data_IF_546453030547
#
_entry.id   IF_546453030547
#
_cell.length_a   1.000
_cell.length_b   1.000
_cell.length_c   1.000
_cell.angle_alpha   90.00
_cell.angle_beta   90.00
_cell.angle_gamma   90.00
#
_symmetry.space_group_name_H-M   'P 1'
#
loop_
_entity.id
_entity.type
_entity.pdbx_description
1 polymer ?
#
# COMPACT_ATOMS: atom_id res chain seq x y z
N UNK A 1 -8.14 -0.29 -9.77
CA UNK A 1 -8.60 1.18 -8.49
C UNK A 1 -7.45 1.28 -7.33
N UNK A 2 -7.41 2.42 -7.45
CA UNK A 2 -5.95 2.68 -6.21
C UNK A 2 -6.27 3.37 -5.00
N UNK A 3 -5.54 3.14 -3.90
CA UNK A 3 -5.60 3.66 -2.67
C UNK A 3 -4.38 4.31 -2.49
N UNK A 4 -4.43 5.52 -2.07
CA UNK A 4 -3.59 6.45 -2.05
C UNK A 4 -3.22 6.44 -0.08
N UNK A 5 -1.61 7.08 0.34
CA UNK A 5 -1.26 7.49 1.45
C UNK A 5 -2.11 8.48 1.70
N UNK A 6 -1.18 8.74 3.30
CA UNK A 6 -1.64 10.61 3.61
C UNK A 6 -1.03 11.37 3.30
N UNK A 7 -0.88 12.48 3.51
CA UNK A 7 0.13 13.64 2.75
C UNK A 7 -0.09 13.94 1.25
N UNK A 8 -1.36 13.39 0.69
CA UNK A 8 -1.24 13.17 -0.73
C UNK A 8 -2.69 14.49 -1.15
N UNK A 9 -2.06 15.75 -1.74
CA UNK A 9 -3.43 16.58 -2.54
C UNK A 9 -4.37 15.73 -2.82
N UNK A 10 -5.46 15.81 -3.72
CA UNK A 10 -6.34 14.99 -4.96
C UNK A 10 -5.71 15.23 -6.24
N UNK A 11 -4.51 16.40 -6.65
CA UNK A 11 -4.11 15.53 -7.65
C UNK A 11 -3.04 15.12 -7.72
N UNK A 12 -2.00 14.64 -6.30
CA UNK A 12 -1.29 13.71 -6.11
C UNK A 12 -1.44 12.51 -6.23
N UNK A 13 -2.92 12.40 -5.48
CA UNK A 13 -3.30 11.11 -5.60
C UNK A 13 -3.66 10.69 -6.47
N UNK A 14 -4.55 11.61 -7.86
CA UNK A 14 -4.62 11.30 -9.28
C UNK A 14 -3.10 11.06 -9.92
N UNK A 15 -2.55 12.03 -9.40
CA UNK A 15 -0.97 11.53 -10.57
C UNK A 15 -0.60 10.36 -9.81
N UNK A 16 -0.50 9.69 -8.53
CA UNK A 16 0.27 8.13 -8.27
C UNK A 16 -0.59 7.20 -8.89
N UNK A 17 -2.00 7.36 -8.67
CA UNK A 17 -2.91 6.58 -9.67
C UNK A 17 -2.51 6.17 -10.94
N UNK A 18 -1.91 6.98 -11.67
CA UNK A 18 -1.78 7.18 -12.90
C UNK A 18 -0.57 6.55 -13.13
N UNK A 19 0.32 6.95 -12.58
CA UNK A 19 1.81 6.44 -12.42
C UNK A 19 1.77 4.87 -11.76
N UNK A 20 0.88 4.44 -11.26
CA UNK A 20 0.97 3.26 -10.92
C UNK A 20 -0.08 2.41 -11.87
N UNK A 21 -1.16 3.19 -12.61
CA UNK A 21 -1.51 2.29 -13.28
C UNK A 21 -0.90 1.19 -14.37
N UNK A 22 -1.23 -0.17 -14.23
CA UNK A 22 -0.36 -1.29 -15.23
C UNK A 22 -0.57 -0.75 -16.34
N UNK A 23 -2.10 -0.56 -17.00
CA UNK A 23 -2.65 -0.71 -18.13
C UNK A 23 -3.42 1.04 -18.40
N UNK A 24 -2.99 1.79 -18.60
CA UNK A 24 -3.50 3.27 -18.79
C UNK A 24 -4.98 3.69 -19.86
N UNK A 25 -5.08 2.40 -20.54
CA UNK A 25 -6.68 2.41 -21.35
C UNK A 25 -7.34 1.86 -20.23
N UNK A 26 -7.29 1.52 -19.20
CA UNK A 26 -8.61 0.94 -18.53
C UNK A 26 -9.15 1.83 -17.58
N UNK A 27 -9.99 1.87 -17.04
CA UNK A 27 -11.02 2.78 -16.02
C UNK A 27 -10.00 2.39 -15.01
N UNK A 28 -9.62 4.54 -14.75
CA UNK A 28 -8.72 3.86 -13.49
C UNK A 28 -10.03 4.94 -12.28
N UNK A 29 -9.78 4.51 -11.20
CA UNK A 29 -10.94 4.31 -10.37
C UNK A 29 -9.38 4.98 -9.31
N UNK A 30 -9.64 6.33 -8.03
CA UNK A 30 -8.87 6.15 -6.93
C UNK A 30 -9.72 6.76 -6.00
N UNK A 31 -9.01 6.35 -4.86
CA UNK A 31 -9.30 7.25 -3.29
C UNK A 31 -8.72 8.05 -2.83
N UNK A 32 -9.55 9.22 -2.42
CA UNK A 32 -8.83 10.35 -1.90
C UNK A 32 -8.92 10.32 -0.31
N UNK A 33 -7.53 10.37 0.41
CA UNK A 33 -7.98 10.50 1.74
C UNK A 33 -7.72 12.10 2.05
N UNK A 34 -9.04 12.76 2.90
CA UNK A 34 -8.88 13.74 3.51
C UNK A 34 -7.41 14.33 4.37
N UNK A 35 -6.96 15.24 3.76
CA UNK A 35 -5.69 15.85 4.42
C UNK A 35 -6.18 16.35 6.06
N UNK A 36 -5.77 15.46 7.13
CA UNK A 36 -5.24 16.39 7.80
C UNK A 36 -4.73 17.60 8.44
N UNK A 37 -5.47 18.75 8.95
CA UNK A 37 -3.53 19.99 8.77
C UNK A 37 -2.86 19.40 9.47
N UNK A 38 -2.78 18.36 10.61
CA UNK A 38 -1.65 18.12 11.47
C UNK A 38 -1.13 16.41 11.07
N UNK A 39 0.27 16.36 11.13
CA UNK A 39 0.78 14.97 11.12
C UNK A 39 0.75 14.35 12.12
N UNK A 40 0.73 14.50 13.00
CA UNK A 40 0.30 13.79 14.08
C UNK A 40 -0.91 13.07 14.45
N UNK A 41 -2.29 13.90 13.66
CA UNK A 41 -3.56 13.67 13.63
C UNK A 41 -3.74 12.31 12.79
N UNK A 42 -2.96 12.76 11.42
CA UNK A 42 -2.84 11.81 10.19
C UNK A 42 -2.39 10.29 10.41
N UNK A 43 -0.84 10.74 10.87
CA UNK A 43 -0.48 9.12 11.81
C UNK A 43 -1.03 8.24 13.02
N UNK A 44 -1.74 9.01 13.84
CA UNK A 44 -2.88 8.53 14.60
C UNK A 44 -4.15 7.98 13.97
N UNK A 45 -4.93 8.40 12.92
CA UNK A 45 -5.45 8.14 11.95
C UNK A 45 -5.29 6.52 11.40
N UNK A 46 -4.14 6.67 10.87
CA UNK A 46 -3.71 5.67 10.47
C UNK A 46 -3.09 4.34 11.37
N UNK A 47 -2.47 4.90 12.53
CA UNK A 47 -2.38 3.98 13.50
C UNK A 47 -3.34 3.13 14.06
N UNK A 48 -4.69 4.27 14.12
CA UNK A 48 -6.04 3.78 14.69
C UNK A 48 -6.17 2.72 13.11
N UNK A 49 -6.38 2.69 12.43
CA UNK A 49 -6.57 1.95 11.41
C UNK A 49 -5.99 0.82 11.16
N UNK A 50 -5.04 0.64 11.88
CA UNK A 50 -4.24 -0.41 11.53
C UNK A 50 -4.24 -1.47 12.49
N UNK A 51 -4.24 -1.01 13.79
CA UNK A 51 -5.05 -1.60 15.23
C UNK A 51 -6.07 -1.68 15.39
N UNK A 52 -7.20 -0.75 15.38
CA UNK A 52 -8.51 -1.11 16.11
C UNK A 52 -9.18 -0.96 15.04
N UNK A 53 -9.04 -1.15 13.33
CA UNK A 53 -10.32 -1.00 12.43
C UNK A 53 -10.53 -2.24 11.98
N UNK A 54 -12.18 -2.83 12.23
CA UNK A 54 -12.71 -3.76 12.35
C UNK A 54 -12.69 -4.61 13.17
N UNK A 55 -12.38 -4.33 14.76
CA UNK A 55 -12.71 -5.15 16.09
C UNK A 55 -13.41 -4.74 16.79
N UNK A 56 -14.24 -3.26 17.05
CA UNK A 56 -15.05 -3.21 17.83
C UNK A 56 -16.31 -1.92 17.19
N UNK A 57 -15.26 -1.28 16.24
CA UNK A 57 -15.80 0.18 16.38
C UNK A 57 -16.17 0.37 14.80
N UNK A 58 -16.06 -0.06 13.80
CA UNK A 58 -16.39 -0.54 12.32
C UNK A 58 -15.63 -0.22 11.68
N UNK A 59 -16.04 -0.35 10.15
CA UNK A 59 -15.13 -0.37 8.96
C UNK A 59 -15.03 1.47 8.65
N UNK A 60 -14.28 1.60 8.17
CA UNK A 60 -13.95 3.28 7.67
C UNK A 60 -14.66 3.22 5.91
N UNK A 61 -14.93 4.53 5.56
CA UNK A 61 -16.04 4.43 4.29
C UNK A 61 -15.02 4.18 2.90
N UNK A 62 -13.57 4.27 3.15
CA UNK A 62 -12.87 3.41 1.91
C UNK A 62 -12.72 2.17 2.17
N UNK A 63 -12.65 1.63 3.41
CA UNK A 63 -12.29 0.05 3.66
C UNK A 63 -14.07 -0.34 2.65
N UNK A 64 -14.91 -0.05 3.56
CA UNK A 64 -16.53 -0.25 2.73
C UNK A 64 -16.74 -0.39 1.22
N UNK A 65 -15.84 1.12 0.85
CA UNK A 65 -15.78 0.78 -0.73
C UNK A 65 -14.61 0.08 -1.60
N UNK A 66 -13.46 -0.46 -0.36
CA UNK A 66 -12.97 -1.35 -1.15
C UNK A 66 -13.50 -2.57 -1.10
N UNK A 67 -14.09 -2.93 0.12
CA UNK A 67 -15.29 -4.31 0.30
C UNK A 67 -16.08 -4.46 -1.46
N UNK A 68 -16.87 -3.32 -1.66
CA UNK A 68 -17.74 -3.27 -2.88
C UNK A 68 -17.06 -3.59 -3.74
N UNK A 69 -15.74 -3.04 -4.11
CA UNK A 69 -15.04 -2.95 -5.38
C UNK A 69 -14.68 -4.21 -5.49
N UNK A 70 -13.75 -5.16 -4.20
CA UNK A 70 -13.63 -6.35 -4.44
C UNK A 70 -15.04 -8.06 -5.11
N UNK A 71 -16.18 -7.14 -3.99
CA UNK A 71 -17.14 -7.89 -4.38
C UNK A 71 -18.07 -8.29 -5.89
N UNK A 72 -17.64 -6.70 -6.35
CA UNK A 72 -18.42 -6.41 -7.94
C UNK A 72 -17.62 -7.41 -8.85
N UNK A 73 -15.96 -6.54 -8.64
CA UNK A 73 -14.70 -6.47 -9.94
C UNK A 73 -13.83 -7.71 -9.58
N UNK A 74 -13.40 -8.11 -8.43
CA UNK A 74 -12.65 -8.88 -7.77
C UNK A 74 -12.55 -10.23 -8.88
N UNK A 75 -13.61 -10.85 -9.35
CA UNK A 75 -13.58 -11.59 -10.25
C UNK A 75 -13.74 -11.54 -11.34
N UNK A 76 -13.24 -10.67 -12.25
CA UNK A 76 -13.55 -9.83 -13.50
C UNK A 76 -11.84 -8.77 -14.04
N UNK A 77 -10.99 -9.21 -13.49
CA UNK A 77 -9.58 -9.12 -13.71
C UNK A 77 -9.30 -7.53 -13.30
N UNK A 78 -9.76 -7.44 -12.23
CA UNK A 78 -9.56 -6.04 -11.52
C UNK A 78 -8.23 -5.87 -10.88
N UNK A 79 -7.55 -4.75 -10.82
CA UNK A 79 -6.03 -4.57 -10.21
C UNK A 79 -6.71 -3.53 -9.15
N UNK A 80 -5.56 -3.77 -8.26
CA UNK A 80 -5.68 -2.74 -6.86
C UNK A 80 -4.32 -2.31 -6.57
N UNK A 81 -3.87 -1.16 -6.51
CA UNK A 81 -2.77 -0.04 -6.49
C UNK A 81 -3.13 0.31 -5.21
N UNK A 82 -2.23 -0.09 -4.16
CA UNK A 82 -2.33 0.52 -3.04
C UNK A 82 -0.67 1.21 -2.39
N UNK A 83 -0.68 2.49 -1.93
CA UNK A 83 0.22 2.88 -1.37
C UNK A 83 0.44 3.81 0.36
N UNK A 84 1.35 3.45 1.32
CA UNK A 84 1.32 3.92 2.17
C UNK A 84 -0.24 2.96 3.27
N UNK A 85 -0.81 4.44 4.07
CA UNK A 85 -1.74 4.24 4.94
C UNK A 85 -2.88 3.08 3.42
N UNK A 86 -3.21 3.62 2.49
CA UNK A 86 -4.46 2.31 1.20
C UNK A 86 -3.86 1.37 1.62
N UNK A 87 -2.68 0.52 1.75
CA UNK A 87 -2.55 -0.74 1.91
C UNK A 87 -3.24 -1.40 3.55
N UNK A 88 -3.29 -0.41 4.25
CA UNK A 88 -3.97 -0.82 5.45
C UNK A 88 -5.40 -0.89 5.07
N UNK A 89 -6.35 0.01 4.15
CA UNK A 89 -7.36 0.03 3.48
C UNK A 89 -7.59 -1.28 3.34
N UNK A 90 -6.89 -1.92 1.95
CA UNK A 90 -7.17 -3.08 1.86
C UNK A 90 -6.55 -4.34 2.80
N UNK A 91 -5.80 -4.12 3.23
CA UNK A 91 -5.87 -5.19 4.73
C UNK A 91 -7.07 -5.27 5.38
N UNK A 92 -7.49 -4.17 5.61
CA UNK A 92 -8.74 -4.37 6.71
C UNK A 92 -9.78 -4.63 6.04
N UNK A 93 -10.62 -4.50 5.00
CA UNK A 93 -11.50 -4.93 3.85
C UNK A 93 -11.12 -6.50 3.85
N UNK A 94 -9.71 -7.46 2.98
CA UNK A 94 -10.01 -8.76 2.61
C UNK A 94 -10.13 -9.01 4.33
N UNK A 95 -9.44 -8.69 5.19
CA UNK A 95 -9.16 -9.35 6.70
C UNK A 95 -10.58 -9.69 6.88
N UNK A 96 -11.73 -8.61 6.78
CA UNK A 96 -13.09 -8.41 7.35
C UNK A 96 -13.76 -9.14 6.24
N UNK A 97 -13.58 -9.72 5.52
CA UNK A 97 -14.34 -10.12 4.38
C UNK A 97 -13.67 -11.62 4.66
N UNK A 98 -12.88 -11.97 5.09
CA UNK A 98 -12.77 -13.64 5.53
C UNK A 98 -13.35 -13.41 6.83
N UNK A 99 -12.99 -12.52 7.93
CA UNK A 99 -13.98 -13.04 8.98
C UNK A 99 -15.36 -13.05 8.94
N UNK A 100 -15.73 -12.62 7.50
CA UNK A 100 -17.50 -12.46 7.92
C UNK A 100 -17.71 -13.96 6.80
N UNK A 101 -16.90 -14.36 6.88
CA UNK A 101 -16.94 -15.84 5.48
C UNK A 101 -17.62 -15.64 3.96
N UNK A 102 -17.04 -14.22 3.86
CA UNK A 102 -16.78 -14.20 2.37
C UNK A 102 -15.90 -14.77 2.20
N UNK A 103 -16.37 -15.84 0.74
CA UNK A 103 -14.89 -16.18 0.31
C UNK A 103 -15.66 -16.37 -1.33
N UNK A 104 -14.48 -17.02 -2.09
CA UNK A 104 -14.61 -16.96 -3.53
C UNK A 104 -14.50 -15.78 -4.41
N UNK A 105 -14.27 -14.58 -3.76
CA UNK A 105 -13.70 -13.23 -4.37
C UNK A 105 -12.80 -13.44 -4.60
N UNK A 106 -12.15 -12.10 -5.25
CA UNK A 106 -11.05 -11.75 -5.55
C UNK A 106 -10.12 -12.69 -6.65
N UNK A 107 -10.29 -13.42 -6.86
CA UNK A 107 -10.14 -14.46 -7.86
C UNK A 107 -9.50 -13.89 -9.41
N UNK A 108 -9.46 -12.88 -9.68
CA UNK A 108 -8.60 -12.36 -10.66
C UNK A 108 -8.50 -10.98 -10.86
N UNK A 109 -7.79 -10.94 -9.13
CA UNK A 109 -7.10 -9.65 -8.47
C UNK A 109 -5.95 -9.40 -8.61
N UNK A 110 -5.50 -8.61 -9.34
CA UNK A 110 -4.03 -8.14 -9.02
C UNK A 110 -3.82 -7.22 -8.31
N UNK A 111 -2.66 -7.15 -6.93
CA UNK A 111 -2.75 -6.42 -6.24
C UNK A 111 -1.05 -5.42 -6.18
N UNK A 112 -1.25 -4.27 -5.90
CA UNK A 112 0.14 -3.61 -6.29
C UNK A 112 0.44 -2.83 -4.67
N UNK A 113 1.25 -3.53 -4.07
CA UNK A 113 1.39 -2.52 -2.58
C UNK A 113 2.62 -2.09 -2.71
N UNK A 114 2.51 -1.18 -2.69
CA UNK A 114 3.98 0.07 -2.40
C UNK A 114 4.18 0.82 -1.21
N UNK A 115 5.58 0.89 -0.62
CA UNK A 115 5.61 1.79 0.30
C UNK A 115 4.75 1.48 1.64
N UNK A 116 3.78 0.09 1.80
CA UNK A 116 3.05 -0.63 2.43
C UNK A 116 3.03 -0.44 3.99
N UNK A 117 2.15 0.37 4.28
CA UNK A 117 1.98 0.22 5.83
C UNK A 117 1.45 -0.47 6.52
N UNK A 118 0.79 -1.75 5.90
CA UNK A 118 -0.03 -3.23 6.03
C UNK A 118 1.27 -3.94 5.93
N UNK A 119 0.98 -5.09 6.79
CA UNK A 119 2.04 -6.11 6.69
C UNK A 119 1.50 -7.17 5.20
N UNK A 120 2.67 -6.93 4.23
CA UNK A 120 2.23 -7.24 2.38
C UNK A 120 2.01 -9.02 2.54
N UNK A 121 2.79 -9.65 3.34
CA UNK A 121 2.70 -10.98 3.59
C UNK A 121 1.70 -11.39 4.41
N UNK A 122 1.04 -11.13 5.00
CA UNK A 122 -0.29 -11.38 4.98
C UNK A 122 -1.40 -10.70 4.15
N UNK A 123 -1.43 -9.66 3.92
CA UNK A 123 -2.55 -9.61 2.74
C UNK A 123 -2.68 -10.64 1.38
N UNK A 124 -1.42 -10.92 1.19
CA UNK A 124 -1.17 -12.41 0.05
C UNK A 124 -1.66 -13.37 0.54
N UNK A 125 -1.83 -13.60 1.83
CA UNK A 125 -1.57 -14.87 2.48
C UNK A 125 -3.51 -15.14 2.71
N UNK A 126 -4.43 -13.75 3.11
CA UNK A 126 -5.49 -13.77 3.03
C UNK A 126 -6.20 -13.44 1.74
N UNK A 127 -5.44 -12.79 1.03
CA UNK A 127 -5.93 -13.37 -0.49
C UNK A 127 -6.16 -14.45 -1.27
N UNK A 128 -5.11 -15.22 -1.31
CA UNK A 128 -4.98 -16.52 -1.05
C UNK A 128 -6.57 -17.61 -0.47
N UNK A 129 -6.50 -16.94 0.84
CA UNK A 129 -7.74 -17.62 1.28
C UNK A 129 -9.34 -17.40 0.54
N UNK A 130 -9.42 -15.93 0.46
CA UNK A 130 -10.98 -16.04 0.18
C UNK A 130 -11.00 -16.21 -1.23
N UNK A 131 -9.63 -16.26 -2.42
CA UNK A 131 -9.88 -16.61 -3.14
C UNK A 131 -9.86 -18.07 -3.84
N UNK A 132 -9.89 -18.77 -2.49
CA UNK A 132 -9.87 -20.45 -2.90
C UNK A 132 -8.51 -20.64 -3.19
N UNK A 133 -7.70 -20.23 -3.27
CA UNK A 133 -6.47 -20.56 -4.04
C UNK A 133 -6.02 -20.41 -5.25
N UNK A 134 -6.70 -19.72 -6.02
CA UNK A 134 -6.55 -19.11 -7.09
C UNK A 134 -5.30 -18.37 -7.59
N UNK A 135 -4.68 -17.98 -8.65
CA UNK A 135 -3.79 -17.35 -8.91
C UNK A 135 -3.77 -15.96 -9.16
N UNK A 136 -3.95 -15.37 -7.83
CA UNK A 136 -3.38 -14.28 -7.70
C UNK A 136 -2.30 -14.02 -7.59
N UNK A 137 -1.86 -12.54 -7.83
CA UNK A 137 -0.57 -11.98 -7.75
C UNK A 137 -0.78 -10.92 -7.07
N UNK A 138 0.03 -10.91 -5.78
CA UNK A 138 0.16 -9.72 -4.65
C UNK A 138 1.76 -9.49 -5.12
N UNK A 139 2.24 -7.95 -5.43
CA UNK A 139 3.18 -7.99 -5.59
C UNK A 139 3.42 -6.34 -4.39
N UNK A 140 4.98 -6.49 -4.66
CA UNK A 140 4.84 -5.73 -3.09
C UNK A 140 6.55 -4.71 -3.52
N UNK A 141 6.50 -3.26 -3.33
CA UNK A 141 7.91 -2.56 -3.42
C UNK A 141 8.10 -1.61 -2.48
N UNK A 142 8.73 -2.13 -1.75
CA UNK A 142 9.23 -1.25 -0.12
C UNK A 142 11.09 -0.70 0.13
N UNK A 143 11.06 0.28 -0.07
CA UNK A 143 13.15 0.49 0.09
C UNK A 143 13.40 0.51 1.63
N UNK A 144 14.43 0.15 1.54
CA UNK A 144 15.34 -0.51 3.14
C UNK A 144 15.04 0.84 4.03
N UNK A 145 14.73 1.64 3.22
CA UNK A 145 15.17 3.54 4.44
C UNK A 145 13.70 3.73 4.21
N UNK A 146 12.88 2.95 3.67
CA UNK A 146 10.95 3.30 3.78
C UNK A 146 10.46 3.12 4.92
N UNK A 147 10.24 4.08 6.39
CA UNK A 147 10.66 3.54 7.99
C UNK A 147 8.35 2.92 7.92
N UNK A 148 7.69 3.42 6.85
CA UNK A 148 6.69 3.11 6.83
C UNK A 148 6.60 1.83 6.32
N UNK A 149 7.11 1.41 5.15
CA UNK A 149 7.07 0.38 4.75
C UNK A 149 8.00 -0.97 5.61
N UNK A 150 8.93 -0.17 6.25
CA UNK A 150 10.24 -1.09 6.86
C UNK A 150 9.74 -1.59 8.56
N UNK A 151 9.26 -0.90 9.30
CA UNK A 151 9.03 -0.23 10.20
C UNK A 151 7.57 -0.50 10.93
N UNK A 152 6.70 0.46 10.33
CA UNK A 152 5.05 0.39 10.46
C UNK A 152 4.60 -0.98 9.76
N UNK A 153 5.07 -1.04 8.35
CA UNK A 153 4.60 -2.50 7.90
C UNK A 153 5.08 -4.17 8.02
N UNK A 154 6.14 -3.61 8.76
CA UNK A 154 7.07 -4.44 9.05
C UNK A 154 7.80 -5.69 8.26
N UNK A 155 7.84 -4.74 6.52
CA UNK A 155 8.15 -5.48 4.96
C UNK A 155 8.95 -5.94 5.23
N UNK A 156 9.93 -6.77 4.41
CA UNK A 156 11.07 -6.86 4.01
C UNK A 156 11.19 -5.90 2.72
N UNK A 157 12.72 -4.88 2.35
CA UNK A 157 12.62 -4.27 1.69
C UNK A 157 12.68 -5.46 0.69
N UNK A 158 12.56 -4.41 -0.63
CA UNK A 158 12.43 -5.11 -2.08
C UNK A 158 13.64 -4.69 -2.73
N UNK A 159 14.59 -3.34 -2.22
CA UNK A 159 15.34 -2.57 -3.06
C UNK A 159 16.70 -3.24 -2.82
N UNK A 160 17.32 -3.69 -3.54
CA UNK A 160 18.44 -4.07 -3.73
C UNK A 160 19.69 -2.50 -3.80
N UNK A 161 21.46 -2.62 -3.65
CA UNK A 161 22.16 -1.79 -3.87
C UNK A 161 22.16 -0.42 -3.44
N UNK A 162 21.43 -0.42 -2.80
CA UNK A 162 21.55 0.75 -1.94
C UNK A 162 22.90 1.39 -1.86
N UNK A 163 23.70 2.58 -2.13
CA UNK A 163 25.15 2.76 -2.05
C UNK A 163 24.90 3.61 -0.70
N UNK A 164 25.69 2.88 0.68
CA UNK A 164 25.69 3.23 1.62
C UNK A 164 26.62 4.88 2.13
N UNK A 165 25.37 5.62 2.08
CA UNK A 165 25.88 7.05 2.62
C UNK A 165 25.80 7.41 4.01
N UNK A 166 26.50 7.93 5.03
CA UNK A 166 26.29 8.33 6.63
C UNK A 166 25.10 8.45 6.95
N UNK A 167 24.87 9.51 6.03
CA UNK A 167 23.32 10.57 6.72
C UNK A 167 22.39 9.59 6.51
N UNK A 168 21.98 8.23 6.01
CA UNK A 168 21.29 7.43 6.15
C UNK A 168 21.10 7.06 7.37
N UNK A 169 22.25 6.81 8.11
CA UNK A 169 22.26 6.98 9.44
C UNK A 169 20.98 7.76 10.67
N UNK A 170 20.42 8.55 9.76
CA UNK A 170 19.13 9.68 10.16
C UNK A 170 18.31 8.77 9.49
N UNK A 171 16.96 8.04 9.54
CA UNK A 171 15.89 8.09 9.29
C UNK A 171 15.62 9.13 8.62
N UNK A 172 15.59 9.04 6.86
CA UNK A 172 15.24 9.84 5.91
C UNK A 172 13.57 10.27 6.47
N UNK A 173 13.53 11.13 7.27
CA UNK A 173 12.37 11.01 7.59
C UNK A 173 11.07 11.19 6.57
N UNK A 174 9.71 10.76 7.47
CA UNK A 174 8.84 11.08 6.80
C UNK A 174 8.78 12.35 5.94
N UNK A 175 8.43 12.76 4.63
CA UNK A 175 9.12 13.52 4.03
C UNK A 175 7.41 14.69 3.96
N UNK A 176 7.23 15.35 4.55
CA UNK A 176 6.40 16.20 4.82
C UNK A 176 6.64 17.14 3.93
N UNK A 177 5.36 17.38 2.76
CA UNK A 177 4.98 18.60 1.89
C UNK A 177 5.93 19.54 1.30
N UNK A 178 5.89 19.24 0.09
CA UNK A 178 6.38 20.07 -0.55
C UNK A 178 6.54 21.65 -0.09
N UNK A 179 5.38 22.37 0.14
CA UNK A 179 5.30 23.47 0.15
C UNK A 179 5.24 24.14 1.69
N UNK A 180 5.38 23.56 2.93
CA UNK A 180 4.79 23.75 4.15
C UNK A 180 6.75 23.52 5.08
N UNK A 181 7.36 23.58 4.57
CA UNK A 181 9.05 22.94 5.02
C UNK A 181 9.02 21.50 5.72
N UNK A 182 10.04 20.68 5.06
CA UNK A 182 10.70 19.45 5.45
C UNK A 182 10.49 19.46 7.12
N UNK A 183 10.16 18.95 7.95
CA UNK A 183 10.25 18.63 9.34
C UNK A 183 11.43 17.53 9.83
N UNK A 184 12.07 17.11 8.87
CA UNK A 184 13.38 16.27 8.83
C UNK A 184 12.75 15.45 7.83
N UNK A 185 13.90 15.61 6.75
CA UNK A 185 14.44 14.49 5.93
C UNK A 185 14.67 14.98 4.57
N UNK A 186 15.40 14.54 3.76
CA UNK A 186 16.02 14.70 2.12
C UNK A 186 14.63 14.56 1.39
N UNK A 187 14.73 15.80 0.32
CA UNK A 187 13.91 15.76 -0.59
C UNK A 187 14.55 14.52 -1.86
N UNK A 188 13.72 13.82 -2.55
CA UNK A 188 12.64 13.50 -2.36
C UNK A 188 13.33 12.55 -1.32
N UNK A 189 11.64 11.70 -0.78
CA UNK A 189 11.21 10.92 0.54
C UNK A 189 11.24 9.24 -0.03
N UNK A 190 12.51 8.63 0.60
CA UNK A 190 12.48 7.22 0.28
C UNK A 190 10.52 6.61 -0.07
N UNK A 191 9.78 7.12 1.05
CA UNK A 191 8.56 7.03 1.33
C UNK A 191 7.50 7.24 -0.04
N UNK A 192 7.91 8.11 -0.65
CA UNK A 192 7.37 8.70 -2.39
C UNK A 192 8.59 8.62 -3.29
N UNK A 193 9.11 7.46 -3.06
CA UNK A 193 10.00 7.36 -4.48
C UNK A 193 9.56 5.61 -5.16
N UNK A 194 8.66 6.07 -5.41
CA UNK A 194 7.77 4.92 -5.85
C UNK A 194 7.04 5.31 -6.79
N UNK A 195 6.47 4.49 -7.97
CA UNK A 195 6.35 4.48 -9.33
C UNK A 195 7.66 5.45 -10.21
N UNK A 196 6.92 6.34 -10.51
CA UNK A 196 7.83 7.47 -12.03
C UNK A 196 8.33 7.82 -11.43
N UNK A 197 7.96 8.78 -9.70
CA UNK A 197 9.18 9.10 -9.11
C UNK A 197 10.23 8.32 -8.68
N UNK A 198 10.07 7.20 -8.60
CA UNK A 198 11.01 6.03 -8.46
C UNK A 198 12.28 6.09 -9.36
N UNK A 199 12.14 6.72 -10.77
CA UNK A 199 13.19 6.75 -10.99
C UNK A 199 13.78 8.29 -11.31
N UNK A 200 13.25 9.57 -10.61
CA UNK A 200 14.33 10.26 -10.16
C UNK A 200 15.24 9.98 -8.87
N UNK A 201 14.41 9.13 -7.74
CA UNK A 201 15.37 8.61 -6.71
C UNK A 201 16.16 7.78 -7.00
N UNK A 202 16.82 6.90 -8.03
CA UNK A 202 17.51 5.97 -8.73
C UNK A 202 18.95 6.30 -8.15
N UNK A 203 19.05 7.53 -8.47
CA UNK A 203 20.50 8.29 -8.40
C UNK A 203 20.59 8.33 -6.94
N UNK A 204 19.94 8.68 -5.45
CA UNK A 204 19.78 8.34 -3.98
C UNK A 204 19.83 7.18 -3.40
N UNK A 205 18.63 6.41 -3.77
CA UNK A 205 18.56 5.14 -3.20
C UNK A 205 18.51 4.00 -3.90
N UNK A 206 19.47 3.94 -5.36
CA UNK A 206 19.10 2.92 -6.08
C UNK A 206 17.79 2.50 -6.66
N UNK A 207 18.17 1.26 -7.65
CA UNK A 207 16.47 0.80 -8.10
C UNK A 207 15.98 -0.27 -7.52
N UNK A 208 14.92 -0.52 -7.25
CA UNK A 208 13.84 -1.28 -6.92
C UNK A 208 12.85 -1.44 -7.68
N UNK A 209 12.79 -2.52 -7.62
CA UNK A 209 11.17 -3.53 -8.64
C UNK A 209 10.27 -4.13 -7.64
N UNK A 210 8.76 -4.32 -7.99
CA UNK A 210 8.14 -5.28 -7.61
C UNK A 210 8.47 -6.79 -7.20
N UNK A 211 8.70 -7.46 -6.28
CA UNK A 211 8.64 -8.79 -5.39
C UNK A 211 7.04 -9.01 -5.66
N UNK A 212 7.07 -10.38 -6.19
CA UNK A 212 6.31 -11.31 -6.28
C UNK A 212 5.80 -11.83 -4.75
N UNK A 213 5.18 -11.49 -4.49
CA UNK A 213 4.83 -12.58 -2.59
C UNK A 213 3.85 -13.89 -3.35
N UNK A 214 4.01 -14.90 -2.70
CA UNK A 214 3.57 -16.03 -2.58
C UNK A 214 2.65 -16.24 -1.44
N UNK A 215 1.49 -16.93 -1.20
CA UNK A 215 0.66 -17.33 0.27
C UNK A 215 2.21 -18.28 0.94
N UNK A 216 2.48 -18.12 2.45
CA UNK A 216 3.19 -19.12 3.08
C UNK A 216 2.28 -20.21 3.50
N UNK A 217 1.12 -20.17 3.56
CA UNK A 217 0.16 -21.11 3.91
C UNK A 217 0.47 -22.56 4.01
N UNK A 218 0.69 -23.06 4.74
CA UNK A 218 0.74 -24.42 4.67
C UNK A 218 -0.51 -25.20 5.03
N UNK A 219 -1.09 -25.54 4.02
CA UNK A 219 -2.40 -25.95 4.71
C UNK A 219 -3.53 -26.11 3.13
N UNK A 220 -3.64 -27.39 2.97
CA UNK A 220 -4.79 -28.01 2.81
C UNK A 220 -5.99 -26.98 1.47
N UNK A 221 -5.10 -27.24 0.32
CA UNK A 221 -5.94 -27.46 -0.81
C UNK A 221 -6.89 -28.22 -0.94
N UNK A 222 -8.22 -28.13 -0.10
CA UNK A 222 -9.09 -29.08 -0.46
C UNK A 222 -10.05 -28.58 -1.84
#
# INVERSE_FOLDING_TARGET
MFYNGIFNSPDDAAGNAVQLAVNKNDPLYFTYFPQADDVLVELGVAFYQKFWEGSSWGLSNSTKKFQDFIYRYGNTGAIVGAHSRGTITVSNGMNNLKEHGVYGVAKKTDFYLVGAAAHTQSIANTVDEISYGEKNYVYTQGHLLDPISTVIGYNWPTAYGVPFRPYYLFPPAIAVREEGGAVLGFKPSTHNCYGDAGDACKTNYGSFGFKKLYSTRTGNKK
#
